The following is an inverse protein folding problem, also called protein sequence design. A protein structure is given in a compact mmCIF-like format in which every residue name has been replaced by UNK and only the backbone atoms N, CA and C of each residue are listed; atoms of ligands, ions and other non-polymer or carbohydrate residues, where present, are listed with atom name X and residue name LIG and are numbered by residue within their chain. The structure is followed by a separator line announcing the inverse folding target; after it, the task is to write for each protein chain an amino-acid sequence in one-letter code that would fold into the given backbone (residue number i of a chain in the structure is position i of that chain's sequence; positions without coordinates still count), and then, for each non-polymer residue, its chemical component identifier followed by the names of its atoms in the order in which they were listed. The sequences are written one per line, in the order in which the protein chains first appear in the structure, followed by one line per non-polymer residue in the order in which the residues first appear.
data_IF_278685133220
#
_entry.id   IF_278685133220
#
_cell.length_a   1.000
_cell.length_b   1.000
_cell.length_c   1.000
_cell.angle_alpha   90.00
_cell.angle_beta   90.00
_cell.angle_gamma   90.00
#
_symmetry.space_group_name_H-M   'P 1'
#
loop_
_entity.id
_entity.type
_entity.pdbx_description
1 polymer ?
#
# COMPACT_ATOMS: atom_id res chain seq x y z
N UNK A 1 2.71 2.28 -1.08
CA UNK A 1 3.89 2.15 -1.31
C UNK A 1 4.42 3.46 0.02
N UNK A 2 3.79 4.61 -0.19
CA UNK A 2 4.43 6.05 -0.02
C UNK A 2 4.55 5.27 1.82
N UNK A 3 3.63 5.10 2.00
CA UNK A 3 3.93 5.24 4.03
C UNK A 3 4.57 4.25 4.22
N UNK A 4 4.87 3.44 3.96
CA UNK A 4 6.20 2.00 3.58
C UNK A 4 7.30 3.21 4.18
N UNK A 5 7.70 3.68 2.89
CA UNK A 5 8.83 4.27 2.26
C UNK A 5 9.20 5.60 3.40
N UNK A 6 7.79 6.53 4.21
CA UNK A 6 7.89 7.24 4.89
C UNK A 6 8.59 6.51 6.31
N UNK A 7 7.44 5.63 6.65
CA UNK A 7 7.84 4.79 7.57
C UNK A 7 9.15 4.51 8.08
N UNK A 8 9.55 3.62 7.16
CA UNK A 8 10.91 2.96 7.22
C UNK A 8 12.00 3.89 7.70
N UNK A 9 12.40 5.23 6.37
CA UNK A 9 12.68 6.38 6.77
C UNK A 9 12.79 7.30 7.92
N UNK A 10 11.35 7.21 8.57
CA UNK A 10 11.61 7.23 10.36
C UNK A 10 12.09 6.19 11.00
N UNK A 11 12.16 5.13 10.89
CA UNK A 11 12.72 4.68 11.79
C UNK A 11 14.29 4.56 12.31
N UNK A 12 14.66 4.98 13.95
CA UNK A 12 13.70 4.22 14.90
C UNK A 12 12.97 4.85 15.02
N UNK A 13 12.33 6.24 15.00
CA UNK A 13 11.63 7.00 15.69
C UNK A 13 10.51 6.89 15.53
N UNK A 14 9.97 6.11 14.55
CA UNK A 14 8.37 5.26 14.58
C UNK A 14 8.32 4.01 15.12
N UNK A 15 7.53 3.27 15.32
CA UNK A 15 7.78 1.75 16.05
C UNK A 15 8.11 1.15 14.56
N UNK A 16 8.48 0.16 15.13
CA UNK A 16 9.09 -1.34 14.01
C UNK A 16 7.42 -2.06 13.21
N UNK A 17 6.27 -2.29 14.33
CA UNK A 17 5.34 -2.44 14.16
C UNK A 17 3.88 -1.98 13.31
N UNK A 18 4.49 -0.36 13.54
CA UNK A 18 3.46 0.88 12.39
C UNK A 18 4.58 0.45 11.08
N UNK A 19 5.83 0.22 11.03
CA UNK A 19 7.15 0.12 9.93
C UNK A 19 6.31 -0.99 8.73
N UNK A 20 6.15 -2.31 9.94
CA UNK A 20 5.58 -3.85 9.09
C UNK A 20 4.14 -3.37 8.86
N UNK A 21 3.66 -2.70 9.40
CA UNK A 21 1.90 -2.93 9.09
C UNK A 21 1.78 -2.13 7.84
N UNK A 22 2.96 -1.10 7.42
CA UNK A 22 2.73 -0.07 6.27
C UNK A 22 3.89 -0.91 5.10
N UNK A 23 4.18 -1.90 5.77
CA UNK A 23 4.90 -3.04 4.33
C UNK A 23 4.00 -3.84 4.19
N UNK A 24 2.88 -4.67 5.22
CA UNK A 24 2.08 -5.37 4.32
C UNK A 24 1.16 -4.79 3.31
N UNK A 25 0.69 -3.71 3.62
CA UNK A 25 0.09 -2.51 3.10
C UNK A 25 0.59 -2.67 1.43
N UNK A 26 1.68 -1.99 1.54
CA UNK A 26 2.66 -1.41 0.27
C UNK A 26 3.09 -2.99 -0.41
N UNK A 27 3.31 -4.75 0.15
CA UNK A 27 3.35 -5.85 -0.49
C UNK A 27 1.77 -5.92 -1.14
N UNK A 28 1.18 -5.71 -0.93
CA UNK A 28 -0.88 -5.95 -1.64
C UNK A 28 -1.02 -5.12 -2.44
N UNK A 29 -0.78 -4.31 -1.93
CA UNK A 29 -0.80 -2.88 -3.60
C UNK A 29 0.39 -3.52 -4.43
N UNK A 30 1.28 -4.14 -3.93
CA UNK A 30 2.53 -4.51 -5.18
C UNK A 30 1.91 -5.37 -5.86
N UNK A 31 1.28 -6.27 -5.45
CA UNK A 31 0.49 -8.17 -5.94
C UNK A 31 -0.60 -7.07 -6.79
N UNK A 32 -1.68 -6.32 -6.48
CA UNK A 32 -2.76 -5.88 -7.48
C UNK A 32 -1.85 -5.23 -8.51
N UNK A 33 -0.36 -4.20 -8.30
CA UNK A 33 0.12 -3.09 -9.10
C UNK A 33 0.72 -4.34 -10.38
N UNK A 34 1.27 -5.65 -10.13
CA UNK A 34 1.85 -6.31 -10.98
C UNK A 34 0.57 -7.27 -11.62
N UNK A 35 -0.36 -7.70 -11.08
CA UNK A 35 -1.84 -8.28 -11.90
C UNK A 35 -2.06 -7.16 -13.00
N UNK A 36 -2.32 -5.62 -13.01
CA UNK A 36 -2.79 -5.01 -13.82
C UNK A 36 -1.84 -4.07 -14.67
N UNK A 37 -0.24 -4.49 -14.81
CA UNK A 37 0.42 -4.25 -15.52
C UNK A 37 0.41 -4.66 -16.54
N UNK A 38 1.08 -4.48 -17.71
CA UNK A 38 1.71 -5.23 -19.29
C UNK A 38 2.21 -6.65 -19.24
N UNK A 39 2.80 -6.91 -17.99
CA UNK A 39 3.19 -8.25 -17.96
C UNK A 39 2.58 -9.34 -17.47
N UNK A 40 2.84 -10.43 -17.65
CA UNK A 40 2.24 -11.38 -17.53
C UNK A 40 2.88 -12.08 -16.15
N UNK A 41 2.74 -12.38 -15.17
CA UNK A 41 2.94 -13.09 -14.06
C UNK A 41 2.28 -14.42 -13.70
N UNK A 42 1.30 -15.21 -14.83
CA UNK A 42 0.91 -16.18 -14.79
C UNK A 42 1.71 -17.54 -13.88
N UNK A 43 2.89 -16.90 -14.03
CA UNK A 43 4.36 -18.53 -13.78
C UNK A 43 4.44 -18.38 -12.67
N UNK A 44 3.97 -16.65 -11.81
CA UNK A 44 3.73 -16.62 -10.43
C UNK A 44 2.36 -16.73 -9.18
N UNK A 45 1.29 -17.27 -10.17
CA UNK A 45 0.16 -17.21 -9.67
C UNK A 45 -0.78 -15.97 -9.78
N UNK A 46 0.06 -14.80 -10.76
CA UNK A 46 -0.85 -14.20 -10.34
C UNK A 46 -2.13 -13.77 -11.52
N UNK A 47 -3.20 -13.96 -11.12
CA UNK A 47 -4.31 -13.72 -12.77
C UNK A 47 -4.12 -12.12 -12.95
N UNK A 48 -3.89 -11.85 -14.37
CA UNK A 48 -3.95 -10.86 -14.92
C UNK A 48 -4.94 -9.75 -14.73
N UNK A 49 -5.32 -8.46 -14.31
CA UNK A 49 -6.70 -7.48 -14.61
C UNK A 49 -6.46 -6.75 -15.79
N UNK A 50 -7.47 -7.29 -16.28
CA UNK A 50 -7.52 -6.67 -17.52
C UNK A 50 -8.14 -5.37 -17.68
N UNK A 51 -7.13 -4.59 -17.24
CA UNK A 51 -7.68 -2.72 -16.99
C UNK A 51 -8.23 -2.25 -18.22
N UNK A 52 -8.15 -2.72 -19.15
CA UNK A 52 -8.33 -2.13 -20.76
C UNK A 52 -9.67 -2.31 -21.00
N UNK A 53 -10.33 -3.44 -19.85
CA UNK A 53 -11.66 -3.40 -20.05
C UNK A 53 -12.69 -2.70 -19.06
N UNK A 54 -13.35 -2.64 -19.44
CA UNK A 54 -14.11 -1.66 -18.36
C UNK A 54 -14.83 -2.16 -16.85
N UNK A 55 -14.76 -4.21 -17.21
CA UNK A 55 -14.91 -5.12 -16.26
C UNK A 55 -13.70 -4.96 -14.97
N UNK A 56 -12.54 -4.77 -15.72
CA UNK A 56 -11.06 -4.68 -15.75
C UNK A 56 -10.74 -3.53 -14.62
N UNK A 57 -11.29 -2.30 -14.96
CA UNK A 57 -11.10 -0.60 -14.57
C UNK A 57 -12.20 -0.92 -13.69
N UNK A 58 -13.00 -1.37 -13.42
CA UNK A 58 -13.83 -1.39 -12.02
C UNK A 58 -13.21 -2.04 -11.24
N UNK A 59 -12.72 -3.15 -11.32
CA UNK A 59 -12.11 -4.06 -10.43
C UNK A 59 -10.90 -3.61 -9.88
N UNK A 60 -10.26 -2.87 -10.44
CA UNK A 60 -9.12 -2.31 -10.20
C UNK A 60 -9.18 -1.27 -9.18
N UNK A 61 -9.82 -0.01 -9.63
CA UNK A 61 -10.54 1.19 -8.93
C UNK A 61 -11.31 0.09 -7.66
N UNK A 62 -12.17 -0.72 -7.46
CA UNK A 62 -12.35 -1.09 -6.11
C UNK A 62 -11.20 -1.69 -5.30
N UNK A 63 -10.09 -2.14 -5.80
CA UNK A 63 -8.69 -2.55 -4.95
C UNK A 63 -8.67 -0.99 -4.58
N UNK A 64 -8.01 -0.29 -5.41
CA UNK A 64 -8.03 0.95 -5.18
C UNK A 64 -8.23 1.35 -3.54
N UNK A 65 -9.71 1.89 -3.98
CA UNK A 65 -11.15 2.16 -2.64
C UNK A 65 -10.01 1.26 -1.57
N UNK A 66 -10.37 -0.57 -1.51
CA UNK A 66 -9.71 -0.84 -0.55
C UNK A 66 -8.26 -0.33 0.43
N UNK A 67 -7.51 -0.20 -0.54
CA UNK A 67 -5.95 0.28 -0.39
C UNK A 67 -6.08 1.83 0.55
N UNK A 68 -7.21 2.64 -0.31
CA UNK A 68 -7.29 3.94 0.77
C UNK A 68 -7.78 3.66 1.83
N UNK A 69 -8.87 2.86 2.31
CA UNK A 69 -9.39 2.09 3.08
C UNK A 69 -8.14 2.11 4.33
N UNK A 70 -7.59 1.08 3.98
CA UNK A 70 -6.87 0.24 4.75
C UNK A 70 -5.38 1.38 5.53
N UNK A 71 -5.13 2.18 4.06
CA UNK A 71 -4.19 3.63 4.38
C UNK A 71 -3.81 4.47 5.21
N UNK A 72 -5.72 4.96 5.77
CA UNK A 72 -6.16 5.74 6.49
C UNK A 72 -5.52 5.37 7.70
N UNK A 73 -5.86 4.05 8.52
CA UNK A 73 -5.32 4.19 9.77
C UNK A 73 -4.00 4.50 10.48
N UNK A 74 -2.86 4.06 9.29
CA UNK A 74 -1.75 3.97 9.09
C UNK A 74 -1.62 5.33 8.91
N UNK A 75 -1.64 5.78 7.91
CA UNK A 75 -1.39 7.21 7.39
C UNK A 75 -1.70 8.21 8.93
N UNK A 76 -2.50 8.21 9.59
CA UNK A 76 -3.07 8.82 11.04
C UNK A 76 -1.80 8.74 12.00
N UNK A 77 -1.53 7.04 11.97
CA UNK A 77 -0.87 7.00 13.19
C UNK A 77 0.49 7.39 12.93
N UNK A 78 1.28 7.21 11.47
CA UNK A 78 2.17 8.20 11.07
C UNK A 78 1.73 9.48 11.15
N UNK A 79 1.22 9.84 11.26
CA UNK A 79 1.12 11.47 11.69
C UNK A 79 1.47 11.54 12.96
N UNK A 80 0.24 11.29 13.57
CA UNK A 80 0.42 11.20 15.15
C UNK A 80 1.75 11.25 15.82
N UNK A 81 2.52 10.24 15.26
CA UNK A 81 4.02 9.65 15.76
C UNK A 81 5.00 11.19 15.38
N UNK A 82 4.60 11.68 14.40
CA UNK A 82 6.00 12.95 13.99
C UNK A 82 5.29 14.22 14.23
N UNK A 83 4.22 14.54 14.99
CA UNK A 83 3.14 15.29 15.86
C UNK A 83 4.16 15.66 17.26
N UNK A 84 4.10 14.28 18.19
CA UNK A 84 4.51 14.09 19.25
C UNK A 84 6.20 14.11 19.16
N UNK A 85 6.67 13.62 18.13
CA UNK A 85 8.44 13.87 18.01
C UNK A 85 8.84 15.73 17.52
N UNK A 86 7.85 16.33 16.50
CA UNK A 86 7.85 17.97 17.05
C UNK A 86 7.99 18.54 17.96
N UNK A 87 7.08 18.45 18.84
CA UNK A 87 6.68 18.61 20.54
C UNK A 87 7.76 18.31 21.36
N UNK A 88 8.55 17.31 20.93
CA UNK A 88 9.70 17.19 22.11
C UNK A 88 10.88 18.11 21.67
#
# INVERSE_FOLDING_TARGET
MDLYKHAFRLWPLVSSDLVADCFVLAWDVREVDMRASPYDFGDLGLEPIRIETPEGKRGYAAWQREFATRAAPLRQRLVETCEVLLRS
#
